data_IF_237750229360
#
_entry.id   IF_237750229360
#
_cell.length_a   1.000
_cell.length_b   1.000
_cell.length_c   1.000
_cell.angle_alpha   90.00
_cell.angle_beta   90.00
_cell.angle_gamma   90.00
#
_symmetry.space_group_name_H-M   'P 1'
#
loop_
_entity.id
_entity.type
_entity.pdbx_description
1 polymer ?
#
# COMPACT_ATOMS: atom_id res chain seq x y z
N UNK A 1 16.49 -68.28 -31.66
CA UNK A 1 16.37 -66.89 -32.05
C UNK A 1 15.65 -66.14 -30.43
N UNK A 2 16.43 -65.23 -29.93
CA UNK A 2 15.23 -64.64 -28.85
C UNK A 2 15.53 -63.03 -29.18
N UNK A 3 14.46 -62.46 -29.27
CA UNK A 3 13.94 -61.41 -29.49
C UNK A 3 14.20 -60.23 -28.40
N UNK A 4 15.01 -59.65 -28.36
CA UNK A 4 15.35 -58.84 -27.12
C UNK A 4 14.30 -57.40 -26.96
N UNK A 5 13.62 -57.18 -26.59
CA UNK A 5 12.30 -55.91 -26.27
C UNK A 5 13.32 -54.74 -25.61
N UNK A 6 14.20 -53.90 -26.16
CA UNK A 6 14.53 -52.92 -25.75
C UNK A 6 13.64 -51.85 -24.77
N UNK A 7 12.75 -51.91 -23.86
CA UNK A 7 12.14 -50.98 -23.24
C UNK A 7 12.86 -48.84 -23.25
N UNK A 8 12.70 -48.06 -24.10
CA UNK A 8 13.35 -46.96 -24.07
C UNK A 8 12.38 -46.25 -22.81
N UNK A 9 12.91 -45.72 -21.71
CA UNK A 9 12.30 -44.89 -20.55
C UNK A 9 12.24 -43.60 -21.44
N UNK A 10 11.35 -42.62 -21.52
CA UNK A 10 11.09 -41.58 -22.05
C UNK A 10 11.33 -40.69 -20.37
N UNK A 11 12.07 -40.06 -20.17
CA UNK A 11 12.40 -39.15 -19.13
C UNK A 11 11.80 -37.76 -19.44
N UNK A 12 10.29 -37.79 -18.85
CA UNK A 12 9.49 -36.47 -18.52
C UNK A 12 10.47 -35.20 -17.93
N UNK A 13 10.94 -34.85 -18.70
CA UNK A 13 11.50 -33.45 -18.22
C UNK A 13 10.08 -32.22 -17.91
N UNK A 14 9.92 -32.79 -16.39
CA UNK A 14 9.16 -31.50 -16.35
C UNK A 14 10.14 -29.93 -15.10
N UNK A 15 9.84 -29.12 -16.60
CA UNK A 15 9.82 -27.79 -17.04
C UNK A 15 9.27 -26.83 -15.40
N UNK A 16 9.79 -26.90 -13.45
CA UNK A 16 9.82 -26.00 -12.76
C UNK A 16 9.47 -24.41 -13.68
N UNK A 17 8.41 -24.26 -13.26
CA UNK A 17 7.93 -22.57 -14.20
C UNK A 17 8.15 -22.30 -12.77
N UNK A 18 9.42 -21.40 -12.11
CA UNK A 18 9.62 -20.47 -11.04
C UNK A 18 8.56 -19.40 -11.37
N UNK A 19 7.62 -18.92 -10.85
CA UNK A 19 7.61 -18.23 -11.21
C UNK A 19 8.46 -16.84 -11.01
N UNK A 20 8.32 -15.79 -11.93
CA UNK A 20 9.52 -14.76 -11.90
C UNK A 20 9.08 -14.20 -10.36
N UNK A 21 8.83 -13.63 -9.60
CA UNK A 21 8.38 -12.91 -8.40
C UNK A 21 7.87 -11.40 -8.94
N UNK A 22 7.03 -10.63 -9.45
CA UNK A 22 6.63 -9.80 -9.83
C UNK A 22 6.99 -8.53 -9.07
N UNK A 23 7.74 -7.86 -9.52
CA UNK A 23 8.66 -7.11 -8.40
C UNK A 23 6.82 -5.91 -7.62
N UNK A 24 6.50 -5.97 -6.79
CA UNK A 24 5.43 -5.43 -6.53
C UNK A 24 5.74 -4.78 -5.14
N UNK A 25 5.07 -3.48 -5.35
CA UNK A 25 4.61 -2.55 -3.98
C UNK A 25 3.53 -3.24 -3.51
N UNK A 26 3.14 -2.67 -2.30
CA UNK A 26 1.95 -2.75 -2.07
C UNK A 26 1.31 -1.50 -2.15
N UNK A 27 -0.18 -1.27 -2.31
CA UNK A 27 -1.30 -0.18 -3.01
C UNK A 27 -2.09 -0.38 -1.72
N UNK A 28 -2.20 1.14 -0.77
CA UNK A 28 -3.50 1.11 -0.15
C UNK A 28 -3.90 2.74 -0.63
N UNK A 29 -4.69 3.09 -0.90
CA UNK A 29 -5.88 4.26 -0.99
C UNK A 29 -6.68 4.93 0.34
N UNK A 30 -6.47 5.92 0.64
CA UNK A 30 -7.06 6.02 2.25
C UNK A 30 -8.07 7.32 1.62
N UNK A 31 -9.32 7.92 2.11
CA UNK A 31 -9.97 8.44 2.26
C UNK A 31 -10.85 8.95 3.47
N UNK A 32 -11.62 9.64 4.03
CA UNK A 32 -12.53 10.41 4.74
C UNK A 32 -11.83 9.28 6.10
N UNK A 33 -10.87 9.22 6.37
CA UNK A 33 -10.08 8.12 7.25
C UNK A 33 -10.39 6.53 7.16
N UNK A 34 -10.92 6.19 6.10
CA UNK A 34 -11.08 4.79 6.18
C UNK A 34 -10.11 4.65 4.52
N UNK A 35 -9.74 3.02 4.41
CA UNK A 35 -9.45 2.04 3.33
C UNK A 35 -10.44 2.36 2.38
N UNK A 36 -10.49 3.40 1.11
CA UNK A 36 -11.03 3.07 0.11
C UNK A 36 -10.54 1.83 -0.80
N UNK A 37 -9.32 1.55 -0.45
CA UNK A 37 -8.90 0.52 -1.52
C UNK A 37 -7.38 0.11 -0.54
N UNK A 38 -7.71 -1.09 0.02
CA UNK A 38 -6.67 -1.89 1.04
C UNK A 38 -5.57 -2.37 0.70
N UNK A 39 -4.57 -2.31 1.26
CA UNK A 39 -2.99 -3.22 1.37
C UNK A 39 -3.22 -4.31 0.27
N UNK A 40 -2.98 -4.08 -1.42
CA UNK A 40 -3.10 -4.75 -2.49
C UNK A 40 -1.19 -4.81 -2.85
N UNK A 41 -0.73 -6.13 -3.12
CA UNK A 41 0.28 -5.94 -3.76
C UNK A 41 0.28 -6.13 -5.19
N UNK A 42 0.57 -5.21 -5.97
CA UNK A 42 0.70 -4.56 -7.09
C UNK A 42 1.98 -4.05 -8.32
N UNK A 43 2.18 -4.88 -9.34
CA UNK A 43 3.26 -4.42 -10.37
C UNK A 43 3.24 -2.92 -10.58
N UNK A 44 4.69 -2.71 -10.44
CA UNK A 44 5.01 -1.20 -10.99
C UNK A 44 5.32 -1.34 -11.70
N UNK A 45 5.97 -2.18 -12.47
CA UNK A 45 6.93 -2.24 -13.95
C UNK A 45 5.79 -1.85 -14.93
N UNK A 46 4.59 -2.70 -14.98
CA UNK A 46 3.68 -2.52 -16.39
C UNK A 46 3.83 -1.52 -16.92
N UNK A 47 3.13 -0.47 -16.38
CA UNK A 47 2.39 0.77 -16.72
C UNK A 47 3.32 1.63 -17.25
N UNK A 48 3.23 2.11 -18.59
CA UNK A 48 4.47 2.79 -19.38
C UNK A 48 3.30 4.14 -20.23
N UNK A 49 2.07 4.77 -19.45
CA UNK A 49 1.41 5.62 -20.05
C UNK A 49 0.33 5.34 -18.99
N UNK A 50 -0.03 6.82 -18.63
CA UNK A 50 -1.57 7.51 -18.01
C UNK A 50 -2.09 8.32 -19.27
N UNK A 51 -3.11 8.28 -19.21
CA UNK A 51 -3.82 9.61 -19.98
C UNK A 51 -4.38 10.46 -18.81
N UNK A 52 -4.35 11.72 -19.38
CA UNK A 52 -4.89 12.94 -18.38
C UNK A 52 -6.36 13.43 -18.41
N UNK A 53 -6.47 14.12 -17.95
CA UNK A 53 -8.08 14.37 -17.95
C UNK A 53 -8.72 15.52 -19.30
N UNK A 54 -7.93 15.73 -19.70
CA UNK A 54 -7.83 16.19 -21.58
C UNK A 54 -7.77 15.00 -22.22
N UNK A 55 -7.87 14.01 -22.30
CA UNK A 55 -7.61 12.86 -22.62
C UNK A 55 -6.15 12.45 -23.17
N UNK A 56 -4.83 13.23 -23.10
CA UNK A 56 -3.93 13.00 -23.52
C UNK A 56 -2.80 12.28 -22.86
N UNK A 57 -2.42 11.59 -23.74
CA UNK A 57 -1.56 9.89 -22.95
C UNK A 57 -0.19 10.85 -22.56
N UNK A 58 0.69 10.59 -21.34
CA UNK A 58 1.65 10.90 -21.48
C UNK A 58 2.71 9.91 -20.92
N UNK A 59 3.92 9.18 -21.37
CA UNK A 59 4.72 8.52 -21.11
C UNK A 59 5.21 8.77 -19.65
N UNK A 60 5.14 7.47 -19.15
CA UNK A 60 5.51 7.22 -17.38
C UNK A 60 7.16 6.82 -17.66
N UNK A 61 7.86 6.92 -16.28
CA UNK A 61 9.01 6.29 -15.92
C UNK A 61 8.30 5.06 -15.44
N UNK A 62 9.38 3.96 -15.64
CA UNK A 62 9.38 2.50 -14.97
C UNK A 62 9.15 3.05 -13.69
N UNK A 63 8.33 1.62 -12.58
CA UNK A 63 8.35 2.06 -11.65
C UNK A 63 8.31 3.28 -10.71
N UNK A 64 7.29 3.67 -11.61
CA UNK A 64 6.85 5.68 -10.94
C UNK A 64 5.43 4.95 -10.25
N UNK A 65 4.53 6.09 -9.05
CA UNK A 65 3.93 5.76 -8.28
C UNK A 65 2.47 6.22 -8.72
N UNK A 66 2.55 6.30 -10.00
CA UNK A 66 1.24 6.85 -11.00
C UNK A 66 1.11 5.82 -11.47
N UNK A 67 2.14 5.17 -12.18
CA UNK A 67 2.32 3.71 -12.74
C UNK A 67 1.41 2.65 -11.94
N UNK A 68 1.91 2.74 -10.85
CA UNK A 68 1.15 1.79 -10.49
C UNK A 68 -0.44 1.85 -10.03
N UNK A 69 -0.75 2.91 -9.87
CA UNK A 69 -1.95 3.32 -9.73
C UNK A 69 -3.05 3.06 -11.24
N UNK A 70 -1.69 3.49 -12.57
CA UNK A 70 -2.31 2.74 -13.85
C UNK A 70 -2.61 1.71 -13.70
N UNK A 71 -1.92 0.69 -13.14
CA UNK A 71 -1.36 -0.73 -13.30
C UNK A 71 -2.63 -1.71 -12.65
N UNK A 72 -2.87 -0.95 -11.44
CA UNK A 72 -4.22 -1.89 -10.94
C UNK A 72 -5.80 -1.55 -11.54
N UNK A 73 -6.07 -0.87 -12.50
CA UNK A 73 -6.86 -0.78 -13.09
C UNK A 73 -7.87 0.27 -12.48
N UNK A 74 -7.52 0.90 -11.20
CA UNK A 74 -8.23 1.58 -10.86
C UNK A 74 -8.72 2.87 -11.34
N UNK A 75 -9.91 3.24 -11.46
CA UNK A 75 -10.03 4.35 -11.71
C UNK A 75 -9.76 5.62 -11.07
N UNK A 76 -8.61 6.54 -11.76
CA UNK A 76 -8.29 7.92 -11.42
C UNK A 76 -9.00 8.55 -12.53
N UNK A 77 -8.52 9.93 -12.21
CA UNK A 77 -8.22 11.13 -12.75
C UNK A 77 -6.87 11.87 -12.50
N UNK A 78 -6.19 12.21 -13.65
CA UNK A 78 -5.64 13.00 -13.62
C UNK A 78 -4.92 14.38 -14.07
N UNK A 79 -4.55 15.44 -13.42
CA UNK A 79 -4.42 16.46 -14.81
C UNK A 79 -3.03 16.64 -14.47
N UNK A 80 -2.05 16.96 -16.01
CA UNK A 80 -1.12 17.39 -16.48
C UNK A 80 -0.60 18.69 -15.94
N UNK A 81 0.27 18.93 -15.27
CA UNK A 81 0.77 20.73 -15.21
C UNK A 81 1.84 20.24 -16.10
N UNK A 82 2.15 21.48 -17.15
CA UNK A 82 3.19 21.52 -17.91
C UNK A 82 4.54 22.43 -17.24
N UNK A 83 4.42 22.96 -15.69
CA UNK A 83 5.09 23.70 -15.37
C UNK A 83 6.26 22.92 -14.52
N UNK A 84 5.59 21.53 -14.31
CA UNK A 84 6.61 20.95 -13.16
C UNK A 84 6.54 19.75 -14.09
N UNK A 85 5.97 19.59 -15.38
CA UNK A 85 5.94 18.26 -16.21
C UNK A 85 5.89 17.08 -15.51
N UNK A 86 4.88 16.97 -14.64
CA UNK A 86 4.45 16.24 -14.02
C UNK A 86 2.77 15.99 -13.86
N UNK A 87 2.10 14.42 -13.09
CA UNK A 87 0.98 14.98 -13.11
C UNK A 87 0.21 14.46 -11.22
N UNK A 88 -0.77 15.21 -11.08
CA UNK A 88 -1.57 15.22 -9.66
C UNK A 88 -2.57 14.38 -10.01
N UNK A 89 -3.30 13.73 -9.26
CA UNK A 89 -4.23 12.80 -8.71
C UNK A 89 -5.43 14.18 -8.60
N UNK A 90 -6.62 13.84 -8.89
CA UNK A 90 -7.48 14.83 -8.86
C UNK A 90 -8.65 13.83 -8.55
N UNK A 91 -8.50 12.32 -8.79
CA UNK A 91 -9.66 11.22 -8.33
C UNK A 91 -9.12 9.94 -8.20
N UNK A 92 -9.07 9.39 -6.94
CA UNK A 92 -8.78 7.86 -7.21
C UNK A 92 -10.25 6.98 -6.65
N UNK A 93 -10.34 6.02 -7.46
CA UNK A 93 -11.67 5.47 -6.90
C UNK A 93 -12.64 6.53 -7.31
N UNK A 94 -13.58 6.25 -5.76
CA UNK A 94 -15.08 7.23 -6.52
C UNK A 94 -14.52 8.78 -6.31
N UNK A 95 -13.50 8.86 -5.13
CA UNK A 95 -13.55 9.85 -4.73
C UNK A 95 -12.78 11.15 -4.80
N UNK A 96 -13.33 12.38 -5.15
CA UNK A 96 -12.36 13.49 -6.18
C UNK A 96 -11.96 14.36 -4.77
N UNK A 97 -10.28 15.16 -5.41
CA UNK A 97 -10.19 16.00 -3.93
C UNK A 97 -11.20 17.05 -3.93
N UNK A 98 -11.63 17.82 -2.92
CA UNK A 98 -11.98 19.09 -2.75
C UNK A 98 -11.30 19.93 -3.55
N UNK A 99 -11.48 21.28 -3.55
CA UNK A 99 -10.84 22.17 -4.47
C UNK A 99 -9.53 22.44 -3.25
N UNK A 100 -9.91 22.45 -1.82
CA UNK A 100 -8.94 22.96 -0.62
C UNK A 100 -8.25 21.53 -0.26
N UNK A 101 -8.46 21.01 -0.87
CA UNK A 101 -7.12 19.82 -1.27
C UNK A 101 -6.70 18.39 -2.24
N UNK A 102 -6.17 17.86 -1.81
CA UNK A 102 -4.92 16.81 -2.82
C UNK A 102 -5.07 15.19 -2.49
N UNK A 103 -4.84 14.67 -3.75
CA UNK A 103 -3.96 13.53 -3.30
C UNK A 103 -2.28 13.10 -2.46
N UNK A 104 -2.18 12.95 -1.29
CA UNK A 104 -0.93 12.90 -0.86
C UNK A 104 -0.38 11.38 -1.16
N UNK A 105 1.14 11.60 -1.47
CA UNK A 105 1.44 10.25 -1.64
C UNK A 105 2.23 10.00 -0.88
N UNK A 106 2.45 8.79 0.23
CA UNK A 106 3.87 8.42 1.01
C UNK A 106 4.11 6.73 0.41
N UNK A 107 5.75 7.08 0.60
CA UNK A 107 6.46 5.53 0.52
C UNK A 107 7.02 5.42 2.05
N UNK A 108 7.00 4.27 2.17
CA UNK A 108 7.40 3.61 3.33
C UNK A 108 7.12 4.47 4.42
N UNK A 109 5.78 5.20 4.71
CA UNK A 109 5.22 5.75 5.90
C UNK A 109 6.12 7.60 5.66
N UNK A 110 6.49 7.79 4.71
CA UNK A 110 7.12 8.86 4.27
C UNK A 110 6.70 9.51 3.36
N UNK A 111 6.21 10.99 3.45
CA UNK A 111 5.45 11.30 2.20
C UNK A 111 6.32 11.61 0.93
N UNK A 112 6.00 11.88 -0.19
CA UNK A 112 6.32 11.93 -0.96
C UNK A 112 7.23 13.64 -1.26
N UNK A 113 8.46 14.14 -1.36
CA UNK A 113 8.52 15.36 -1.91
C UNK A 113 8.70 15.33 -3.63
N UNK A 114 8.62 14.44 -3.88
CA UNK A 114 8.51 14.01 -5.77
C UNK A 114 7.28 13.64 -6.05
N UNK A 115 6.52 14.25 -7.43
CA UNK A 115 5.57 14.16 -7.60
C UNK A 115 5.28 12.58 -8.16
N UNK A 116 4.09 12.01 -8.25
CA UNK A 116 3.64 10.88 -8.80
C UNK A 116 4.33 10.23 -9.85
N UNK A 117 4.70 10.95 -10.99
CA UNK A 117 5.36 10.47 -12.61
C UNK A 117 6.87 10.22 -11.77
N UNK A 118 7.76 11.00 -10.91
CA UNK A 118 8.79 10.90 -10.47
C UNK A 118 8.84 10.42 -9.80
N UNK A 119 8.27 9.92 -8.58
CA UNK A 119 8.42 8.88 -7.51
C UNK A 119 8.67 7.53 -7.97
N UNK A 120 10.59 7.13 -7.61
CA UNK A 120 10.51 5.59 -7.98
C UNK A 120 10.91 4.41 -7.07
N UNK A 121 9.39 3.53 -7.08
CA UNK A 121 9.27 2.73 -6.26
C UNK A 121 9.79 1.40 -6.44
N UNK A 122 10.19 0.77 -5.57
CA UNK A 122 10.77 -0.44 -5.51
C UNK A 122 10.16 -1.82 -4.99
N UNK A 123 10.89 -2.84 -5.39
CA UNK A 123 9.68 -4.12 -4.85
C UNK A 123 9.65 -4.07 -3.49
N UNK A 124 8.87 -4.77 -2.43
CA UNK A 124 8.15 -4.48 -1.39
C UNK A 124 8.14 -3.07 -0.45
N UNK A 125 8.11 -1.78 -0.87
CA UNK A 125 7.89 -0.47 -0.53
C UNK A 125 6.26 -0.45 -0.58
N UNK A 126 5.93 -0.23 0.47
CA UNK A 126 4.54 0.62 0.87
C UNK A 126 4.42 1.76 0.40
N UNK A 127 3.05 2.13 -0.13
CA UNK A 127 2.30 3.10 -0.85
C UNK A 127 1.33 2.97 -0.84
N UNK A 128 1.40 4.28 -0.18
CA UNK A 128 -0.23 5.27 0.50
C UNK A 128 -0.69 5.84 -0.13
N UNK A 129 -1.86 6.62 -0.84
CA UNK A 129 -2.43 7.32 -0.92
C UNK A 129 -3.44 8.02 -0.41
N UNK A 130 -3.25 9.37 0.33
CA UNK A 130 -4.35 9.65 1.35
C UNK A 130 -4.52 11.15 1.04
N UNK A 131 -6.19 11.16 0.91
CA UNK A 131 -7.08 12.52 0.73
C UNK A 131 -7.03 13.76 1.48
N UNK A 132 -5.97 14.44 1.27
CA UNK A 132 -5.91 15.90 2.63
C UNK A 132 -7.14 16.38 2.00
N UNK A 133 -8.01 16.80 2.34
CA UNK A 133 -9.37 17.67 2.38
C UNK A 133 -8.97 18.90 2.75
N UNK A 134 -7.72 19.45 3.31
CA UNK A 134 -7.59 20.67 3.54
C UNK A 134 -6.44 20.80 4.23
N UNK A 135 -5.76 21.19 2.67
CA UNK A 135 -3.75 21.59 2.91
C UNK A 135 -3.82 22.56 4.14
N UNK A 136 -4.67 23.65 4.35
CA UNK A 136 -4.53 25.37 4.91
C UNK A 136 -3.37 23.99 6.59
N UNK A 137 -4.32 22.71 6.50
CA UNK A 137 -4.50 22.26 7.99
C UNK A 137 -2.65 21.70 8.60
N UNK A 138 -2.26 22.08 10.04
CA UNK A 138 -0.92 22.30 9.78
C UNK A 138 -0.57 20.61 9.99
N UNK A 139 -1.55 19.79 10.36
CA UNK A 139 -1.36 18.09 10.52
C UNK A 139 -1.76 17.59 9.55
N UNK A 140 -0.84 17.31 8.34
CA UNK A 140 -1.23 16.73 6.93
C UNK A 140 -2.22 15.93 7.01
N UNK A 141 -2.66 14.68 6.66
CA UNK A 141 -3.06 13.67 6.38
C UNK A 141 -1.71 12.04 6.48
N UNK A 142 -2.44 11.92 7.64
CA UNK A 142 -1.79 10.61 7.95
C UNK A 142 -2.53 9.59 8.44
N UNK A 143 -1.97 8.13 7.88
CA UNK A 143 -2.58 6.84 8.38
C UNK A 143 -1.79 6.23 9.29
N UNK A 144 -2.35 5.12 10.47
CA UNK A 144 -1.54 4.22 10.89
C UNK A 144 -1.24 3.48 9.76
N UNK A 145 -0.16 2.73 10.11
CA UNK A 145 0.38 1.67 9.79
C UNK A 145 0.81 0.64 10.59
N UNK A 146 -0.03 -0.70 10.83
CA UNK A 146 0.00 -2.01 12.06
C UNK A 146 0.19 -3.16 10.75
N UNK A 147 1.55 -4.18 11.58
CA UNK A 147 2.47 -5.21 11.39
C UNK A 147 1.80 -5.95 12.43
N UNK A 148 2.07 -7.31 12.48
CA UNK A 148 1.27 -8.78 12.91
C UNK A 148 2.64 -9.28 12.93
N UNK A 149 3.74 -9.90 13.87
CA UNK A 149 4.38 -11.03 13.99
C UNK A 149 4.49 -11.97 14.39
N UNK A 150 4.21 -12.57 14.40
CA UNK A 150 3.86 -14.30 15.28
C UNK A 150 5.34 -14.57 16.05
N UNK A 151 5.10 -14.33 17.64
CA UNK A 151 6.01 -14.45 18.16
C UNK A 151 6.61 -15.99 18.52
N UNK A 152 5.48 -17.07 18.46
CA UNK A 152 5.22 -18.21 18.87
C UNK A 152 4.53 -18.35 20.26
N UNK A 153 4.36 -19.66 20.37
CA UNK A 153 3.85 -20.06 21.67
C UNK A 153 2.47 -19.57 21.80
N UNK A 154 1.86 -19.40 20.84
CA UNK A 154 0.56 -18.57 20.65
C UNK A 154 0.53 -17.27 20.80
N UNK A 155 1.36 -16.71 20.79
CA UNK A 155 1.42 -14.93 20.56
C UNK A 155 1.68 -14.43 19.80
N UNK A 156 1.08 -13.11 19.69
CA UNK A 156 1.29 -11.96 18.49
C UNK A 156 1.73 -10.86 18.77
N UNK A 157 2.76 -10.33 18.51
CA UNK A 157 3.24 -8.71 18.94
C UNK A 157 2.87 -8.27 17.75
N UNK A 158 1.94 -7.22 17.88
CA UNK A 158 1.56 -5.94 16.77
C UNK A 158 2.35 -4.38 17.05
N UNK A 159 2.65 -4.15 15.84
CA UNK A 159 3.98 -3.30 16.20
C UNK A 159 2.85 -2.00 14.91
N UNK A 160 2.81 -0.68 15.51
CA UNK A 160 2.47 0.43 14.56
C UNK A 160 3.24 1.66 15.00
N UNK A 161 3.17 1.90 13.13
CA UNK A 161 3.41 3.46 13.06
C UNK A 161 2.36 4.44 12.39
N UNK A 162 2.71 5.83 12.30
CA UNK A 162 1.68 6.82 11.90
C UNK A 162 2.96 7.04 10.65
N UNK A 163 2.17 7.62 9.47
CA UNK A 163 2.96 8.08 8.49
C UNK A 163 3.39 9.75 9.06
N UNK A 164 4.51 9.82 8.55
CA UNK A 164 4.80 11.58 8.86
C UNK A 164 5.17 11.84 7.77
N UNK A 165 5.38 13.68 8.01
CA UNK A 165 5.93 14.09 6.60
C UNK A 165 7.59 13.96 6.30
N UNK A 166 8.37 13.93 7.34
CA UNK A 166 9.84 13.85 7.26
C UNK A 166 10.43 12.08 7.43
N UNK A 167 9.26 11.47 7.95
CA UNK A 167 9.66 9.73 8.43
C UNK A 167 8.46 9.65 9.29
N UNK A 168 8.35 8.21 9.15
CA UNK A 168 7.35 7.47 9.73
C UNK A 168 7.43 7.79 11.49
N UNK A 169 6.48 7.72 12.39
CA UNK A 169 6.75 7.94 13.48
C UNK A 169 6.03 6.89 14.29
N UNK A 170 6.99 6.63 15.41
CA UNK A 170 5.85 5.82 16.52
C UNK A 170 5.12 5.52 16.91
N UNK A 171 3.75 4.88 16.91
CA UNK A 171 2.51 5.07 17.35
C UNK A 171 2.03 4.28 18.59
N UNK A 172 2.74 4.99 19.63
CA UNK A 172 2.85 4.90 21.03
C UNK A 172 1.91 5.70 21.95
N UNK A 173 0.51 5.08 22.40
CA UNK A 173 -0.05 5.37 22.86
C UNK A 173 -1.57 4.60 21.73
N UNK A 174 -1.60 4.44 20.62
CA UNK A 174 -2.56 3.92 19.44
C UNK A 174 -3.44 2.95 20.18
N UNK A 175 -4.57 2.91 20.19
CA UNK A 175 -5.45 1.42 20.47
C UNK A 175 -5.62 0.79 19.48
N UNK A 176 -5.13 -0.42 19.80
CA UNK A 176 -5.33 -1.72 19.10
C UNK A 176 -6.81 -2.60 19.62
N UNK A 177 -7.64 -2.70 18.50
CA UNK A 177 -8.69 -3.76 18.19
C UNK A 177 -8.84 -4.79 17.90
N UNK A 178 -8.98 -5.78 18.63
CA UNK A 178 -9.02 -6.95 17.67
C UNK A 178 -10.72 -7.83 17.54
N UNK A 179 -10.87 -8.30 16.69
CA UNK A 179 -12.51 -8.16 16.06
C UNK A 179 -13.29 -6.85 16.39
N UNK A 180 -12.94 -5.91 15.91
CA UNK A 180 -13.88 -4.95 16.58
C UNK A 180 -13.55 -4.55 17.77
N UNK A 181 -13.10 -4.78 19.15
CA UNK A 181 -13.35 -4.63 20.29
C UNK A 181 -11.60 -4.05 20.65
N UNK A 182 -11.74 -2.91 21.55
CA UNK A 182 -10.47 -2.48 22.19
C UNK A 182 -9.60 -3.11 23.40
N UNK A 183 -8.26 -3.95 22.78
CA UNK A 183 -8.01 -4.93 23.57
C UNK A 183 -6.83 -3.97 24.58
N UNK A 184 -6.37 -2.64 24.26
CA UNK A 184 -4.96 -2.32 24.62
C UNK A 184 -4.91 -0.96 23.95
N UNK A 185 -3.61 -0.18 24.91
CA UNK A 185 -3.13 0.63 23.67
C UNK A 185 -1.81 0.06 23.30
N UNK A 186 -1.04 0.53 22.38
CA UNK A 186 0.14 0.14 22.41
C UNK A 186 1.31 0.89 22.99
N UNK A 187 2.07 0.35 23.66
CA UNK A 187 3.21 0.54 24.49
C UNK A 187 3.99 2.01 23.68
N UNK A 188 4.68 2.27 24.66
CA UNK A 188 5.97 3.85 23.99
C UNK A 188 6.31 3.54 22.80
N UNK A 189 7.09 2.38 22.78
CA UNK A 189 7.78 1.90 21.34
C UNK A 189 6.71 1.15 20.65
N UNK A 190 5.47 2.07 20.05
CA UNK A 190 4.60 1.12 19.34
C UNK A 190 4.11 -0.10 19.16
N UNK A 191 4.11 -0.64 20.28
CA UNK A 191 4.12 -2.74 20.56
C UNK A 191 3.33 -2.87 21.40
N UNK A 192 2.31 -3.63 21.25
CA UNK A 192 1.54 -4.86 22.20
C UNK A 192 1.67 -6.06 21.70
N UNK A 193 2.18 -6.95 23.07
CA UNK A 193 1.83 -8.63 22.38
C UNK A 193 0.68 -9.17 23.36
N UNK A 194 0.06 -9.97 22.30
CA UNK A 194 -1.65 -10.65 23.17
C UNK A 194 -1.16 -12.59 22.95
N UNK A 195 -1.74 -13.03 23.43
CA UNK A 195 -2.63 -14.33 23.17
C UNK A 195 -3.72 -14.11 22.61
N UNK A 196 -4.08 -14.15 20.95
CA UNK A 196 -5.49 -14.23 20.50
C UNK A 196 -6.26 -15.62 20.52
N UNK A 197 -7.59 -15.78 20.83
CA UNK A 197 -7.86 -16.84 20.71
C UNK A 197 -8.87 -16.81 19.67
N UNK A 198 -8.17 -18.23 18.86
CA UNK A 198 -8.51 -18.39 17.54
C UNK A 198 -8.77 -17.70 16.55
N UNK A 199 -9.49 -17.44 14.99
CA UNK A 199 -9.06 -16.31 14.08
C UNK A 199 -9.48 -15.11 14.60
N UNK A 200 -8.66 -14.24 14.31
CA UNK A 200 -8.46 -12.81 14.72
C UNK A 200 -8.36 -12.06 13.65
N UNK A 201 -8.85 -10.55 13.76
CA UNK A 201 -8.85 -9.62 12.69
C UNK A 201 -7.92 -8.05 13.52
N UNK A 202 -7.06 -7.18 13.48
CA UNK A 202 -6.48 -6.55 14.08
C UNK A 202 -6.87 -5.18 13.30
N UNK A 203 -6.59 -3.97 14.13
CA UNK A 203 -6.97 -2.62 13.21
C UNK A 203 -6.18 -1.64 14.40
N UNK A 204 -5.93 -0.60 13.53
CA UNK A 204 -5.93 0.69 14.64
C UNK A 204 -6.67 1.70 13.55
N UNK A 205 -8.25 2.01 14.85
CA UNK A 205 -9.10 2.68 14.33
C UNK A 205 -8.70 4.28 13.97
N UNK A 206 -9.36 5.18 13.12
CA UNK A 206 -9.15 6.24 12.88
C UNK A 206 -9.34 7.02 13.99
N UNK A 207 -8.54 8.27 14.42
CA UNK A 207 -8.26 9.33 15.21
C UNK A 207 -8.05 10.89 14.71
N UNK A 208 -8.66 11.43 14.60
CA UNK A 208 -9.14 12.71 13.70
C UNK A 208 -8.59 12.65 12.69
N UNK A 209 -7.18 13.63 12.34
CA UNK A 209 -6.66 13.46 10.76
C UNK A 209 -5.68 12.12 10.77
N UNK A 210 -5.90 11.32 11.33
CA UNK A 210 -5.25 10.16 11.19
C UNK A 210 -6.42 9.03 10.97
N UNK A 211 -5.63 8.67 9.72
CA UNK A 211 -6.49 7.20 9.13
C UNK A 211 -6.25 6.14 9.84
N UNK A 212 -7.49 5.03 9.89
CA UNK A 212 -7.16 3.49 10.46
C UNK A 212 -6.30 3.14 9.89
N UNK A 213 -5.54 1.94 10.26
CA UNK A 213 -4.60 1.13 9.96
C UNK A 213 -5.40 0.21 8.33
N UNK A 214 -4.55 -0.49 8.14
CA UNK A 214 -5.51 -1.54 7.03
C UNK A 214 -5.69 -2.35 8.52
N UNK A 215 -6.37 -3.39 8.10
CA UNK A 215 -7.08 -4.71 9.10
C UNK A 215 -6.06 -5.83 8.33
N UNK A 216 -5.50 -6.23 9.59
CA UNK A 216 -4.57 -7.18 9.19
C UNK A 216 -5.81 -8.72 10.09
N UNK A 217 -5.46 -10.04 9.29
CA UNK A 217 -6.18 -11.03 10.03
C UNK A 217 -4.75 -12.42 10.29
N UNK A 218 -5.35 -13.32 10.82
CA UNK A 218 -4.53 -14.04 11.40
C UNK A 218 -5.81 -15.36 12.25
#
# INVERSE_FOLDING_TARGET
MRTRNILAAAAFAVAIIVPTTASAATLRVVSGGQNVFGATATDVTSARAYVDSKGKRHVLKANSAMGQIVATGLPYTAVYDATYNAAYLTRIVATKAPATGYWALFVNGTMSMTGATDATLKASDEVVWILDSDYSAKNGPFAYNLDAKNSGNGTVTFSATRMGGAKAIVAGGAPLHINGAKIGNLAADGTLTITPVGAWTAQIPAKGRIAASETLAG
#
